data_IF_146720041317
#
_entry.id   IF_146720041317
#
_cell.length_a   1.000
_cell.length_b   1.000
_cell.length_c   1.000
_cell.angle_alpha   90.00
_cell.angle_beta   90.00
_cell.angle_gamma   90.00
#
_symmetry.space_group_name_H-M   'P 1'
#
loop_
_entity.id
_entity.type
_entity.pdbx_description
1 polymer ?
#
# COMPACT_ATOMS: atom_id res chain seq x y z
N UNK A 1 2.87 -22.91 -21.42
CA UNK A 1 2.31 -21.78 -21.88
C UNK A 1 1.77 -21.60 -19.92
N UNK A 2 1.57 -22.41 -19.28
CA UNK A 2 1.50 -22.23 -18.13
C UNK A 2 1.96 -21.76 -16.96
N UNK A 3 3.68 -22.77 -17.31
CA UNK A 3 5.17 -21.91 -16.59
C UNK A 3 5.11 -20.25 -16.79
N UNK A 4 5.15 -19.57 -18.03
CA UNK A 4 5.11 -18.01 -18.05
C UNK A 4 4.14 -17.45 -17.30
N UNK A 5 2.89 -18.63 -17.30
CA UNK A 5 1.38 -17.17 -16.71
C UNK A 5 1.26 -17.72 -15.19
N UNK A 6 2.34 -18.29 -14.61
CA UNK A 6 2.53 -18.44 -12.81
C UNK A 6 3.77 -17.67 -12.45
N UNK A 7 4.65 -17.65 -13.19
CA UNK A 7 5.57 -16.43 -13.10
C UNK A 7 4.95 -14.85 -13.12
N UNK A 8 4.51 -14.81 -14.05
CA UNK A 8 4.27 -13.31 -14.25
C UNK A 8 3.02 -13.47 -13.20
N UNK A 9 2.02 -14.23 -12.56
CA UNK A 9 1.44 -14.42 -11.56
C UNK A 9 2.25 -13.52 -10.14
N UNK A 10 3.12 -14.32 -9.81
CA UNK A 10 4.24 -13.99 -8.77
C UNK A 10 4.81 -12.79 -9.25
N UNK A 11 5.13 -12.33 -10.23
CA UNK A 11 5.39 -10.71 -10.43
C UNK A 11 4.39 -9.68 -10.46
N UNK A 12 2.95 -9.61 -10.52
CA UNK A 12 2.13 -9.23 -10.16
C UNK A 12 1.73 -8.91 -8.82
N UNK A 13 1.78 -9.77 -7.91
CA UNK A 13 1.44 -10.11 -6.42
C UNK A 13 2.55 -9.31 -6.25
N UNK A 14 3.91 -9.23 -6.63
CA UNK A 14 4.70 -8.06 -5.77
C UNK A 14 4.42 -6.60 -6.66
N UNK A 15 3.63 -6.22 -7.90
CA UNK A 15 3.72 -5.08 -8.16
C UNK A 15 2.61 -4.62 -7.56
N UNK A 16 1.38 -5.59 -6.96
CA UNK A 16 0.50 -5.48 -6.12
C UNK A 16 0.68 -4.64 -5.34
N UNK A 17 1.83 -5.09 -4.46
CA UNK A 17 2.40 -4.90 -3.27
C UNK A 17 2.95 -3.55 -2.98
N UNK A 18 3.38 -3.09 -3.90
CA UNK A 18 4.46 -2.13 -4.50
C UNK A 18 3.82 -0.78 -4.77
N UNK A 19 2.57 -1.05 -6.22
CA UNK A 19 2.49 -0.38 -7.00
C UNK A 19 1.26 0.39 -6.96
N UNK A 20 0.54 0.50 -5.64
CA UNK A 20 -0.41 1.29 -5.29
C UNK A 20 -1.67 0.67 -4.47
N UNK A 21 -2.08 0.02 -3.08
CA UNK A 21 -3.01 0.59 -2.45
C UNK A 21 -3.15 0.17 -0.98
N UNK A 22 -1.55 0.35 -0.45
CA UNK A 22 -1.83 0.20 1.42
C UNK A 22 -2.82 1.34 1.59
N UNK A 23 -3.56 2.34 0.48
CA UNK A 23 -4.13 3.37 1.20
C UNK A 23 -4.74 3.44 2.75
N UNK A 24 -5.68 2.21 2.65
CA UNK A 24 -6.09 2.18 3.45
C UNK A 24 -5.64 1.51 4.58
N UNK A 25 -4.38 0.90 3.92
CA UNK A 25 -3.98 -0.29 5.21
C UNK A 25 -2.77 0.45 5.77
N UNK A 26 -2.51 1.61 5.13
CA UNK A 26 -0.98 2.50 5.41
C UNK A 26 -0.99 2.86 7.10
N UNK A 27 -2.11 3.68 7.25
CA UNK A 27 -2.19 3.78 9.01
C UNK A 27 -1.69 2.71 10.09
N UNK A 28 -2.65 1.51 9.41
CA UNK A 28 -2.21 0.63 10.16
C UNK A 28 -0.57 -0.28 10.14
N UNK A 29 0.06 -0.17 9.07
CA UNK A 29 1.01 -0.45 8.77
C UNK A 29 2.21 0.32 8.98
N UNK A 30 1.93 1.98 9.49
CA UNK A 30 2.65 3.12 9.69
C UNK A 30 3.03 2.88 11.54
N UNK A 31 2.07 2.03 12.03
CA UNK A 31 2.07 1.60 13.53
C UNK A 31 2.90 0.45 13.92
N UNK A 32 3.01 -0.36 12.72
CA UNK A 32 3.87 -1.35 13.05
C UNK A 32 5.43 -1.27 12.75
N UNK A 33 5.68 -2.36 14.12
CA UNK A 33 7.19 -1.97 14.18
C UNK A 33 8.07 -2.40 12.86
N UNK A 34 9.35 -1.99 12.18
CA UNK A 34 10.08 -2.89 11.14
C UNK A 34 10.12 -4.58 11.79
N UNK A 35 10.19 -4.88 10.01
CA UNK A 35 10.44 -6.06 10.17
C UNK A 35 9.61 -7.26 8.63
N UNK A 36 9.11 -8.22 8.87
CA UNK A 36 7.91 -8.39 7.44
C UNK A 36 7.11 -8.88 7.77
N UNK A 37 5.98 -8.90 6.57
CA UNK A 37 4.60 -9.35 6.45
C UNK A 37 4.81 -10.06 5.69
N UNK A 38 4.21 -11.41 6.15
CA UNK A 38 4.20 -12.77 5.14
C UNK A 38 2.21 -12.62 4.93
N UNK A 39 2.70 -12.89 3.85
CA UNK A 39 0.93 -13.47 3.47
C UNK A 39 0.64 -14.54 2.42
N UNK A 40 -0.28 -15.03 3.07
CA UNK A 40 -0.85 -16.48 2.81
C UNK A 40 -1.70 -15.79 1.63
N UNK A 41 -1.90 -15.92 0.60
CA UNK A 41 -2.59 -15.06 -0.33
C UNK A 41 -3.84 -16.35 -0.96
N UNK A 42 -3.53 -17.92 -0.95
CA UNK A 42 -4.27 -18.39 -1.00
C UNK A 42 -5.72 -18.21 0.11
N UNK A 43 -5.38 -18.22 1.44
CA UNK A 43 -5.65 -17.72 2.31
C UNK A 43 -6.65 -16.47 2.98
N UNK A 44 -5.96 -15.60 1.94
CA UNK A 44 -6.27 -13.98 2.24
C UNK A 44 -5.86 -13.76 3.78
N UNK A 45 -4.54 -14.02 4.49
CA UNK A 45 -4.11 -13.86 5.61
C UNK A 45 -2.38 -13.35 5.51
N UNK A 46 -2.28 -12.33 6.57
CA UNK A 46 -0.82 -11.65 6.87
C UNK A 46 -0.69 -11.63 8.20
N UNK A 47 0.65 -11.77 7.88
CA UNK A 47 1.30 -12.45 9.36
C UNK A 47 2.62 -11.37 9.65
N UNK A 48 2.73 -10.49 10.65
CA UNK A 48 3.74 -9.68 10.78
C UNK A 48 4.60 -10.19 12.02
N UNK A 49 6.23 -10.21 11.53
CA UNK A 49 6.61 -10.94 12.41
C UNK A 49 6.52 -11.19 14.09
N UNK A 50 6.99 -9.53 14.63
CA UNK A 50 6.33 -9.26 15.82
C UNK A 50 4.78 -9.22 16.07
N UNK A 51 3.86 -8.69 15.57
CA UNK A 51 2.49 -8.37 16.05
C UNK A 51 1.70 -9.39 15.62
N UNK A 52 2.40 -10.74 15.05
CA UNK A 52 1.38 -11.64 14.58
C UNK A 52 0.21 -11.53 13.54
N UNK A 53 -0.79 -11.99 13.48
CA UNK A 53 -1.75 -11.92 12.66
C UNK A 53 -2.36 -10.03 12.58
N UNK A 54 -2.35 -9.77 11.43
CA UNK A 54 -2.23 -8.37 10.93
C UNK A 54 -3.55 -8.49 10.32
N UNK A 55 -4.76 -7.86 10.16
CA UNK A 55 -6.20 -7.70 9.13
C UNK A 55 -5.95 -6.58 7.93
N UNK A 56 -5.22 -7.05 6.98
CA UNK A 56 -4.83 -6.07 5.57
C UNK A 56 -5.53 -6.08 4.31
N UNK A 57 -6.75 -5.07 4.05
CA UNK A 57 -7.34 -5.60 3.17
C UNK A 57 -6.72 -5.94 1.55
N UNK A 58 -5.72 -5.46 1.85
CA UNK A 58 -4.97 -6.10 0.70
C UNK A 58 -4.48 -7.23 0.46
N UNK A 59 -4.68 -8.35 1.43
CA UNK A 59 -4.90 -9.57 1.44
C UNK A 59 -5.88 -10.20 0.90
N UNK A 60 -7.26 -9.94 1.06
CA UNK A 60 -8.07 -10.64 0.74
C UNK A 60 -8.50 -9.70 -0.99
N UNK A 61 -7.77 -8.25 -1.30
CA UNK A 61 -7.89 -8.44 -2.80
C UNK A 61 -6.80 -9.26 -3.57
N UNK A 62 -5.41 -9.38 -3.03
CA UNK A 62 -4.53 -10.09 -4.31
C UNK A 62 -5.25 -11.55 -3.81
N UNK A 63 -5.55 -12.53 -2.96
CA UNK A 63 -6.67 -13.63 -2.86
C UNK A 63 -7.48 -13.47 -4.33
N UNK A 64 -8.14 -12.72 -4.20
CA UNK A 64 -9.70 -12.11 -4.86
C UNK A 64 -9.24 -12.16 -6.37
N UNK A 65 -8.15 -11.52 -6.82
CA UNK A 65 -7.79 -11.42 -7.47
C UNK A 65 -6.71 -12.61 -8.76
N UNK A 66 -6.19 -13.31 -7.67
CA UNK A 66 -5.71 -15.10 -8.06
C UNK A 66 -6.47 -15.75 -8.51
N UNK A 67 -7.72 -16.01 -7.53
CA UNK A 67 -8.69 -17.11 -8.03
C UNK A 67 -9.30 -16.31 -9.38
N UNK A 68 -9.95 -15.32 -9.31
CA UNK A 68 -9.84 -14.63 -10.90
C UNK A 68 -9.22 -15.48 -11.74
N UNK A 69 -7.94 -14.78 -11.56
CA UNK A 69 -6.74 -15.43 -13.22
C UNK A 69 -6.78 -16.89 -12.98
N UNK A 70 -6.74 -17.28 -11.66
CA UNK A 70 -6.56 -19.05 -12.10
C UNK A 70 -7.88 -19.38 -13.03
N UNK A 71 -8.83 -18.97 -12.57
CA UNK A 71 -10.50 -18.89 -13.55
C UNK A 71 -10.29 -18.69 -14.58
N UNK A 72 -9.92 -17.44 -15.29
CA UNK A 72 -9.73 -17.33 -16.20
C UNK A 72 -8.83 -18.09 -16.85
N UNK A 73 -7.70 -18.73 -17.07
CA UNK A 73 -6.38 -19.02 -17.16
C UNK A 73 -7.05 -20.42 -17.29
N UNK A 74 -8.06 -20.84 -16.70
CA UNK A 74 -8.71 -22.39 -16.52
C UNK A 74 -7.17 -23.58 -15.97
N UNK A 75 -6.67 -22.59 -14.84
CA UNK A 75 -5.30 -23.33 -13.84
C UNK A 75 -6.69 -23.83 -12.67
N UNK A 76 -6.64 -25.24 -12.25
CA UNK A 76 -7.10 -25.57 -11.25
C UNK A 76 -6.37 -24.77 -9.86
N UNK A 77 -7.36 -24.58 -8.66
CA UNK A 77 -6.74 -24.10 -7.78
C UNK A 77 -6.20 -25.39 -6.97
N UNK A 78 -6.43 -26.03 -7.16
CA UNK A 78 -5.90 -27.62 -6.04
C UNK A 78 -4.65 -28.14 -6.77
N UNK A 79 -4.21 -27.43 -7.96
CA UNK A 79 -2.66 -27.41 -8.73
C UNK A 79 -1.41 -26.75 -7.84
N UNK A 80 -2.31 -25.17 -7.37
CA UNK A 80 -1.79 -24.69 -6.40
C UNK A 80 -1.59 -25.05 -5.10
N UNK A 81 -0.23 -25.56 -4.76
CA UNK A 81 0.04 -25.83 -3.31
C UNK A 81 -0.04 -24.99 -2.36
N UNK A 82 0.93 -23.99 -2.77
CA UNK A 82 1.02 -22.77 -1.95
C UNK A 82 1.12 -21.09 -2.48
N UNK A 83 0.84 -19.91 -2.44
CA UNK A 83 0.84 -18.58 -2.75
C UNK A 83 1.36 -17.69 -1.30
N UNK A 84 2.72 -17.44 -1.74
CA UNK A 84 2.96 -16.51 -1.06
C UNK A 84 3.84 -15.06 -1.07
N UNK A 85 3.41 -14.12 -0.66
CA UNK A 85 4.43 -13.39 -0.38
C UNK A 85 5.06 -12.66 0.96
N UNK A 86 6.25 -12.08 0.80
CA UNK A 86 7.33 -11.46 1.74
C UNK A 86 6.93 -10.14 1.68
N UNK A 87 7.01 -9.23 2.28
CA UNK A 87 6.89 -8.11 2.34
C UNK A 87 7.83 -7.21 3.48
N UNK A 88 9.62 -7.30 3.53
CA UNK A 88 10.24 -6.55 4.54
C UNK A 88 9.67 -4.97 4.59
N UNK A 89 10.07 -4.59 5.78
CA UNK A 89 9.25 -2.99 5.92
C UNK A 89 10.17 -2.86 6.73
N UNK A 90 11.33 -1.45 6.73
CA UNK A 90 11.97 -0.80 7.47
C UNK A 90 11.40 0.75 8.10
N UNK A 91 10.79 0.65 9.21
CA UNK A 91 10.43 2.00 9.45
C UNK A 91 11.75 2.67 11.02
N UNK A 92 12.47 1.80 10.57
CA UNK A 92 13.83 3.16 11.56
C UNK A 92 14.36 4.42 11.38
N UNK A 93 13.62 4.59 12.05
CA UNK A 93 13.75 6.30 12.16
C UNK A 93 14.44 7.29 11.45
N UNK A 94 13.66 8.25 11.03
CA UNK A 94 13.78 9.78 11.09
C UNK A 94 12.90 9.83 11.92
N UNK A 95 13.95 10.18 13.04
CA UNK A 95 12.92 11.61 13.85
C UNK A 95 12.72 13.04 13.53
N UNK A 96 11.82 12.92 12.16
CA UNK A 96 11.26 14.09 12.26
C UNK A 96 10.29 14.45 12.33
N UNK A 97 9.67 14.69 13.36
CA UNK A 97 8.19 15.14 13.75
C UNK A 97 7.59 14.28 13.60
N UNK A 98 6.25 14.15 14.26
CA UNK A 98 5.00 13.54 14.42
C UNK A 98 4.34 13.80 12.95
N UNK A 99 4.90 14.29 11.82
CA UNK A 99 4.20 14.48 10.59
C UNK A 99 4.98 13.92 9.63
N UNK A 100 4.38 12.60 9.20
CA UNK A 100 4.01 12.28 7.72
C UNK A 100 4.91 12.09 6.76
N UNK A 101 6.57 11.20 7.18
CA UNK A 101 7.08 10.64 5.90
C UNK A 101 7.32 9.84 6.14
N UNK A 102 7.19 8.28 5.91
CA UNK A 102 7.46 6.69 6.25
C UNK A 102 8.52 6.38 4.56
N UNK A 103 9.24 6.31 4.53
CA UNK A 103 10.29 5.67 3.95
C UNK A 103 10.16 4.95 3.80
N UNK A 104 9.65 3.66 2.77
CA UNK A 104 9.65 2.65 3.25
C UNK A 104 10.80 1.68 2.20
N UNK A 105 11.78 1.23 2.66
CA UNK A 105 12.54 0.00 1.54
C UNK A 105 12.05 -1.54 1.36
N UNK A 106 11.41 -1.18 0.51
CA UNK A 106 10.10 -2.60 0.63
C UNK A 106 11.26 -3.65 -0.76
N UNK A 107 10.97 -4.51 0.35
CA UNK A 107 11.84 -5.79 -0.78
C UNK A 107 10.87 -7.17 -0.21
N UNK A 108 10.12 -7.42 -1.79
CA UNK A 108 8.99 -8.22 -2.06
C UNK A 108 9.12 -9.09 -2.68
N UNK A 109 9.26 -10.14 -2.03
CA UNK A 109 9.32 -11.67 -2.64
C UNK A 109 8.02 -12.50 -2.47
N UNK A 110 7.71 -12.41 -4.16
CA UNK A 110 6.30 -13.64 -4.40
C UNK A 110 7.24 -15.02 -4.57
N UNK A 111 6.38 -15.89 -4.23
CA UNK A 111 6.50 -17.49 -4.38
C UNK A 111 4.99 -18.33 -5.02
N UNK A 112 4.85 -18.22 -6.05
CA UNK A 112 3.56 -19.69 -6.22
C UNK A 112 4.37 -21.16 -6.16
N UNK A 113 4.02 -22.15 -5.79
CA UNK A 113 4.13 -23.52 -5.70
C UNK A 113 3.41 -24.17 -6.31
N UNK A 114 3.70 -25.04 -7.25
CA UNK A 114 2.70 -26.04 -7.25
C UNK A 114 4.01 -27.94 -7.16
N UNK A 115 3.18 -28.43 -7.46
CA UNK A 115 3.75 -29.97 -7.26
C UNK A 115 5.00 -30.10 -7.75
N UNK A 116 4.90 -30.19 -9.24
CA UNK A 116 6.13 -29.42 -10.32
C UNK A 116 7.51 -28.46 -9.67
N UNK A 117 7.28 -27.65 -9.58
CA UNK A 117 7.82 -26.46 -9.42
C UNK A 117 7.39 -24.85 -8.42
N UNK A 118 8.09 -24.48 -8.27
CA UNK A 118 8.29 -22.93 -7.60
C UNK A 118 8.22 -22.13 -8.19
N UNK A 119 7.50 -21.12 -8.29
CA UNK A 119 7.78 -19.56 -9.53
C UNK A 119 7.84 -18.13 -8.53
N UNK A 120 9.24 -17.75 -8.48
CA UNK A 120 9.61 -17.01 -7.44
C UNK A 120 9.29 -15.90 -8.15
N UNK A 121 9.33 -14.82 -7.57
CA UNK A 121 9.60 -13.25 -7.91
C UNK A 121 10.45 -12.72 -7.14
N UNK A 122 11.62 -12.05 -7.12
CA UNK A 122 11.93 -10.70 -6.36
C UNK A 122 11.98 -9.61 -6.91
N UNK A 123 11.18 -8.39 -5.88
CA UNK A 123 10.96 -7.35 -6.15
C UNK A 123 11.38 -6.05 -5.56
N UNK A 124 12.52 -5.37 -5.27
CA UNK A 124 13.33 -4.21 -4.51
C UNK A 124 12.64 -3.18 -4.94
N UNK A 125 11.57 -2.20 -4.30
CA UNK A 125 11.40 -0.92 -4.69
C UNK A 125 11.47 -0.15 -3.33
N UNK A 126 12.17 1.46 -3.45
CA UNK A 126 12.35 2.07 -2.69
C UNK A 126 11.03 3.74 -2.92
N UNK A 127 10.31 3.59 -2.12
CA UNK A 127 9.01 4.55 -1.84
C UNK A 127 9.33 5.51 -0.63
N UNK A 128 9.16 6.30 -0.92
CA UNK A 128 8.84 7.42 0.29
C UNK A 128 7.25 7.94 0.18
N UNK A 129 6.96 7.48 1.18
CA UNK A 129 5.36 7.92 0.73
C UNK A 129 5.22 9.66 1.98
N UNK A 130 4.43 10.70 1.19
CA UNK A 130 3.83 12.19 1.82
C UNK A 130 3.21 11.85 2.08
N UNK A 131 2.46 12.36 3.16
CA UNK A 131 0.84 12.27 3.27
C UNK A 131 0.37 14.00 3.53
N UNK A 132 -0.14 14.13 1.99
CA UNK A 132 -0.74 15.04 2.29
C UNK A 132 -1.61 15.68 2.99
N UNK A 133 -2.15 16.56 3.81
CA UNK A 133 -2.71 17.33 4.61
C UNK A 133 -3.48 18.50 3.37
N UNK A 134 -4.97 18.31 3.21
CA UNK A 134 -5.47 19.31 3.31
C UNK A 134 -5.52 20.53 4.25
N UNK A 135 -4.55 21.70 4.20
CA UNK A 135 -4.42 22.52 4.82
C UNK A 135 -5.82 23.08 5.42
N UNK A 136 -5.97 22.82 6.93
CA UNK A 136 -7.09 23.55 7.61
C UNK A 136 -7.04 25.00 7.29
N UNK A 137 -8.30 25.45 6.96
CA UNK A 137 -8.46 26.67 6.21
C UNK A 137 -8.15 27.14 7.58
N UNK A 138 -7.45 28.32 7.65
CA UNK A 138 -7.33 28.80 8.72
C UNK A 138 -8.01 30.45 8.47
N UNK A 139 -9.24 29.62 9.80
CA UNK A 139 -9.99 31.01 9.74
C UNK A 139 -9.42 32.23 10.70
N UNK A 140 -8.58 32.79 10.14
CA UNK A 140 -8.57 34.28 10.22
C UNK A 140 -9.06 35.10 10.42
N UNK A 141 -9.93 35.95 11.37
CA UNK A 141 -10.48 36.89 11.03
C UNK A 141 -9.88 38.48 11.39
N UNK A 142 -10.12 39.47 10.65
CA UNK A 142 -9.79 40.81 11.08
C UNK A 142 -9.63 41.98 10.03
N UNK A 143 -10.77 42.16 9.57
CA UNK A 143 -10.89 44.02 9.78
C UNK A 143 -9.58 44.74 10.02
N UNK A 144 -8.93 45.71 8.74
CA UNK A 144 -10.09 47.07 8.91
C UNK A 144 -8.99 47.86 7.78
N UNK A 145 -9.59 48.52 7.21
CA UNK A 145 -9.33 50.18 6.52
C UNK A 145 -8.45 50.58 5.33
N UNK A 146 -8.68 51.10 4.73
CA UNK A 146 -9.39 52.25 4.05
C UNK A 146 -9.38 52.77 2.92
N UNK A 147 -9.75 53.72 2.02
CA UNK A 147 -9.70 54.38 0.92
C UNK A 147 -10.35 54.27 -0.17
N UNK A 148 -11.49 54.50 -1.03
CA UNK A 148 -11.36 56.17 -1.12
C UNK A 148 -12.26 56.67 -1.75
N UNK A 149 -12.85 58.11 -1.29
CA UNK A 149 -13.95 58.68 -2.26
C UNK A 149 -15.31 58.33 -2.62
N UNK A 150 -16.46 59.21 -1.84
CA UNK A 150 -17.01 59.98 -2.44
C UNK A 150 -17.57 61.33 -1.91
N UNK A 151 -17.56 62.46 -2.44
CA UNK A 151 -17.77 63.59 -1.73
C UNK A 151 -19.42 63.92 -1.64
N UNK A 152 -20.42 64.57 -0.71
CA UNK A 152 -21.38 65.07 -0.93
C UNK A 152 -21.30 66.33 -1.79
N UNK A 153 -22.25 67.11 -2.28
CA UNK A 153 -22.79 68.21 -2.86
C UNK A 153 -23.56 68.48 -2.17
N UNK A 154 -24.02 69.95 -1.72
CA UNK A 154 -24.73 70.52 -0.72
C UNK A 154 -25.94 70.90 -1.17
N UNK A 155 -27.06 71.12 -0.90
CA UNK A 155 -28.35 71.29 -1.30
C UNK A 155 -28.00 73.08 -0.43
N UNK A 156 -29.01 74.06 -1.61
CA UNK A 156 -29.67 75.05 -1.17
C UNK A 156 -30.87 75.17 -2.62
#
# INVERSE_FOLDING_TARGET
MKRKVLQHYADVLCHMAIGWRMGDDLELLADLPSGTIHFDILEGRAVHDTRGDIDLRIASEMKAWLLDRLSKDRIPIEAIQAATLKVGMNTDRIKTDKKRVVSFDWQCHSAISTDEKTYEVELIDRHAWHSRVQPEETKTSKQVGGGNRLKPVPHL
#
